data_IF_477793016290
#
_entry.id   IF_477793016290
#
_cell.length_a   1.000
_cell.length_b   1.000
_cell.length_c   1.000
_cell.angle_alpha   90.00
_cell.angle_beta   90.00
_cell.angle_gamma   90.00
#
_symmetry.space_group_name_H-M   'P 1'
#
loop_
_entity.id
_entity.type
_entity.pdbx_description
1 polymer ?
#
# COMPACT_ATOMS: atom_id res chain seq x y z
N UNK A 1 22.24 11.57 -2.37
CA UNK A 1 22.99 12.83 -3.17
C UNK A 1 22.19 13.93 -2.60
N UNK A 2 21.29 14.19 -3.71
CA UNK A 2 20.46 15.62 -3.22
C UNK A 2 19.98 16.53 -1.93
N UNK A 3 20.20 15.28 -1.16
CA UNK A 3 19.38 16.34 -0.06
C UNK A 3 19.86 16.47 1.35
N UNK A 4 20.89 15.97 1.31
CA UNK A 4 22.53 15.38 2.59
C UNK A 4 22.82 16.51 3.17
N UNK A 5 22.88 17.69 2.81
CA UNK A 5 22.95 19.29 3.24
C UNK A 5 21.89 19.79 3.60
N UNK A 6 21.03 19.75 3.06
CA UNK A 6 19.35 20.32 3.77
C UNK A 6 18.89 19.70 5.01
N UNK A 7 19.12 18.31 4.54
CA UNK A 7 18.82 17.77 6.23
C UNK A 7 19.75 17.97 7.03
N UNK A 8 20.35 17.75 6.81
CA UNK A 8 21.67 18.56 8.06
C UNK A 8 21.60 20.00 8.76
N UNK A 9 21.07 20.47 7.76
CA UNK A 9 20.62 22.34 8.25
C UNK A 9 19.20 22.11 8.89
N UNK A 10 18.13 21.27 8.68
CA UNK A 10 16.83 21.08 9.25
C UNK A 10 17.20 20.77 10.61
N UNK A 11 17.74 19.67 10.84
CA UNK A 11 18.25 19.07 12.20
C UNK A 11 19.10 20.29 13.12
N UNK A 12 19.79 21.20 12.68
CA UNK A 12 20.44 22.10 13.69
C UNK A 12 19.46 23.56 13.42
N UNK A 13 18.72 24.14 12.75
CA UNK A 13 17.87 24.94 12.64
C UNK A 13 16.74 25.12 11.72
N UNK A 14 15.74 25.72 11.58
CA UNK A 14 14.48 26.12 10.70
C UNK A 14 14.87 26.44 9.30
N UNK A 15 14.32 25.64 8.31
CA UNK A 15 14.68 25.96 7.12
C UNK A 15 14.05 27.44 6.91
N UNK A 16 14.63 28.28 6.28
CA UNK A 16 14.04 29.48 5.18
C UNK A 16 13.73 29.34 4.53
N UNK A 17 12.48 30.49 3.82
CA UNK A 17 11.67 30.62 3.10
C UNK A 17 12.05 29.87 1.61
N UNK A 18 13.32 30.22 1.15
CA UNK A 18 13.82 30.29 0.05
C UNK A 18 14.29 28.49 -0.26
N UNK A 19 14.60 28.25 1.33
CA UNK A 19 15.08 26.59 1.44
C UNK A 19 14.11 25.74 0.95
N UNK A 20 12.78 26.25 1.94
CA UNK A 20 11.38 25.56 1.62
C UNK A 20 11.06 25.58 0.45
N UNK A 21 11.21 26.39 -0.59
CA UNK A 21 11.31 26.89 -1.93
C UNK A 21 11.57 25.42 -3.18
N UNK A 22 12.71 25.54 -2.74
CA UNK A 22 13.97 24.48 -3.35
C UNK A 22 13.31 23.78 -2.97
N UNK A 23 13.42 22.77 -1.80
CA UNK A 23 12.40 21.61 -1.80
C UNK A 23 11.35 21.11 -1.92
N UNK A 24 10.32 22.32 -2.10
CA UNK A 24 8.89 22.43 -2.58
C UNK A 24 9.15 21.78 -4.45
N UNK A 25 10.05 22.57 -5.10
CA UNK A 25 10.39 22.61 -6.74
C UNK A 25 10.99 20.86 -6.73
N UNK A 26 12.45 20.42 -5.96
CA UNK A 26 12.68 19.28 -5.88
C UNK A 26 11.76 17.90 -5.49
N UNK A 27 10.53 18.47 -4.37
CA UNK A 27 9.94 17.48 -4.32
C UNK A 27 8.78 17.46 -5.71
N UNK A 28 8.57 18.12 -6.71
CA UNK A 28 7.71 18.30 -7.74
C UNK A 28 8.37 17.86 -8.58
N UNK A 29 9.52 18.08 -8.82
CA UNK A 29 10.22 17.08 -10.04
C UNK A 29 10.45 15.95 -10.00
N UNK A 30 10.91 15.11 -8.71
CA UNK A 30 11.39 13.87 -8.06
C UNK A 30 10.21 13.18 -8.55
N UNK A 31 9.13 14.01 -8.02
CA UNK A 31 7.49 12.91 -8.04
C UNK A 31 7.33 13.09 -9.28
N UNK A 32 7.54 13.61 -10.48
CA UNK A 32 6.75 13.63 -11.70
C UNK A 32 8.11 12.37 -12.68
N UNK A 33 9.09 12.35 -12.18
CA UNK A 33 10.14 11.53 -12.47
C UNK A 33 9.64 9.82 -12.22
N UNK A 34 9.01 10.19 -10.97
CA UNK A 34 8.86 8.87 -10.52
C UNK A 34 7.29 8.19 -10.87
N UNK A 35 6.33 9.28 -10.76
CA UNK A 35 4.87 9.04 -11.61
C UNK A 35 4.96 8.96 -13.24
N UNK A 36 6.09 9.05 -14.07
CA UNK A 36 6.55 8.62 -15.17
C UNK A 36 7.35 7.04 -15.06
N UNK A 37 7.97 6.73 -14.48
CA UNK A 37 8.54 5.39 -13.98
C UNK A 37 7.64 4.95 -13.35
N UNK A 38 6.27 4.82 -12.40
CA UNK A 38 5.68 4.20 -12.20
C UNK A 38 4.39 3.94 -13.21
N UNK A 39 4.35 4.44 -14.68
CA UNK A 39 3.68 4.25 -15.35
C UNK A 39 4.27 3.06 -16.15
N UNK A 40 5.22 3.30 -16.78
CA UNK A 40 5.93 2.09 -16.86
C UNK A 40 6.38 1.21 -16.16
N UNK A 41 6.68 1.38 -15.06
CA UNK A 41 6.64 -0.10 -13.83
C UNK A 41 5.21 -0.63 -13.91
N UNK A 42 4.00 0.01 -13.88
CA UNK A 42 2.68 -0.92 -13.94
C UNK A 42 2.59 -1.62 -15.35
N UNK A 43 2.44 -1.30 -16.55
CA UNK A 43 2.75 -1.64 -17.45
C UNK A 43 3.35 -2.80 -17.52
N UNK A 44 4.62 -2.83 -17.15
CA UNK A 44 5.46 -4.11 -17.28
C UNK A 44 4.37 -5.23 -16.32
N UNK A 45 4.00 -4.73 -14.91
CA UNK A 45 3.76 -5.57 -14.32
C UNK A 45 2.61 -6.28 -14.65
N UNK A 46 1.42 -5.43 -15.46
CA UNK A 46 0.38 -6.25 -16.22
C UNK A 46 1.26 -7.36 -17.18
N UNK A 47 1.98 -7.02 -18.06
CA UNK A 47 2.63 -8.15 -18.57
C UNK A 47 3.36 -8.92 -18.40
N UNK A 48 4.00 -8.61 -16.87
CA UNK A 48 4.75 -9.81 -16.19
C UNK A 48 3.28 -10.49 -15.42
N UNK A 49 2.18 -10.03 -14.71
CA UNK A 49 0.88 -11.11 -14.61
C UNK A 49 0.15 -11.79 -15.88
N UNK A 50 -0.24 -11.02 -16.58
CA UNK A 50 -0.51 -11.85 -17.81
C UNK A 50 0.18 -13.13 -18.47
N UNK A 51 1.71 -13.11 -18.32
CA UNK A 51 2.79 -14.07 -18.57
C UNK A 51 2.63 -15.23 -17.82
N UNK A 52 2.61 -14.79 -15.75
CA UNK A 52 2.52 -15.51 -14.94
C UNK A 52 1.17 -16.70 -14.81
N UNK A 53 0.11 -15.46 -15.26
CA UNK A 53 -1.00 -16.49 -15.19
C UNK A 53 -1.41 -17.27 -16.53
N UNK A 54 -0.67 -17.23 -17.38
CA UNK A 54 -0.79 -18.07 -18.86
C UNK A 54 0.13 -19.34 -18.37
N UNK A 55 1.06 -19.00 -17.78
CA UNK A 55 2.30 -20.45 -17.47
C UNK A 55 1.44 -21.07 -16.76
N UNK A 56 0.73 -20.45 -15.42
CA UNK A 56 0.11 -21.01 -14.78
C UNK A 56 -1.49 -22.10 -15.38
N UNK A 57 -1.82 -21.69 -16.01
CA UNK A 57 -3.33 -21.80 -17.19
C UNK A 57 -2.59 -23.11 -18.08
N UNK A 58 -1.49 -22.53 -18.79
CA UNK A 58 -1.37 -24.14 -19.41
C UNK A 58 -0.73 -25.27 -18.86
N UNK A 59 0.37 -25.01 -17.62
CA UNK A 59 1.04 -25.66 -16.63
C UNK A 59 -0.08 -26.87 -16.32
N UNK A 60 -1.19 -26.28 -15.48
CA UNK A 60 -2.44 -27.04 -14.98
C UNK A 60 -3.13 -27.59 -16.13
N UNK A 61 -3.26 -27.29 -17.23
CA UNK A 61 -4.13 -27.91 -18.47
C UNK A 61 -3.22 -29.03 -19.34
N UNK A 62 -1.87 -28.89 -19.04
CA UNK A 62 -1.24 -29.80 -19.22
C UNK A 62 -0.50 -31.15 -18.04
N UNK A 63 -1.09 -30.97 -16.91
CA UNK A 63 -0.83 -31.61 -15.81
C UNK A 63 1.18 -31.49 -15.63
N UNK A 64 1.56 -30.46 -16.08
CA UNK A 64 2.68 -30.27 -15.85
C UNK A 64 3.40 -29.86 -13.91
N UNK A 65 4.28 -29.92 -13.65
CA UNK A 65 4.65 -29.50 -12.48
C UNK A 65 5.92 -28.67 -12.50
N UNK A 66 6.78 -28.65 -13.72
CA UNK A 66 7.93 -27.56 -14.31
C UNK A 66 7.94 -27.57 -15.19
N UNK A 67 8.23 -26.92 -15.57
CA UNK A 67 8.67 -26.39 -17.35
C UNK A 67 10.23 -25.38 -17.38
N UNK A 68 11.07 -25.41 -18.46
CA UNK A 68 12.38 -25.02 -18.66
C UNK A 68 12.62 -24.20 -19.90
N UNK A 69 12.75 -22.86 -19.85
CA UNK A 69 13.16 -22.31 -20.59
C UNK A 69 15.14 -22.25 -20.61
N UNK A 70 15.34 -21.18 -21.69
CA UNK A 70 16.64 -20.89 -22.01
C UNK A 70 17.76 -20.23 -20.33
N UNK A 71 16.48 -19.29 -19.97
CA UNK A 71 17.36 -18.37 -18.84
C UNK A 71 16.26 -19.03 -17.23
N UNK A 72 15.58 -19.70 -17.05
CA UNK A 72 14.99 -20.20 -16.10
C UNK A 72 14.04 -21.31 -15.84
N UNK A 73 14.42 -22.32 -14.94
CA UNK A 73 13.13 -23.37 -14.84
C UNK A 73 11.79 -22.30 -13.62
N UNK A 74 10.59 -22.88 -14.38
CA UNK A 74 9.69 -22.96 -13.25
C UNK A 74 8.69 -23.71 -12.88
N UNK A 75 8.29 -23.88 -11.76
CA UNK A 75 7.76 -25.11 -11.24
C UNK A 75 6.59 -24.07 -10.71
N UNK A 76 5.41 -25.51 -10.79
CA UNK A 76 3.95 -25.02 -9.32
C UNK A 76 4.98 -25.73 -8.52
N UNK A 77 3.89 -24.71 -7.65
CA UNK A 77 4.26 -25.16 -6.13
C UNK A 77 2.44 -25.86 -5.92
N UNK A 78 1.99 -26.80 -4.59
CA UNK A 78 0.76 -27.17 -4.13
C UNK A 78 0.38 -25.46 -3.97
N UNK A 79 -0.93 -25.67 -4.14
CA UNK A 79 -2.37 -24.57 -4.20
C UNK A 79 -1.99 -24.24 -2.08
N UNK A 80 -1.99 -22.83 -2.42
CA UNK A 80 -1.94 -22.26 -1.16
C UNK A 80 -3.51 -21.72 -0.50
N UNK A 81 -4.60 -22.30 0.60
CA UNK A 81 -5.21 -21.85 0.63
C UNK A 81 -5.63 -20.61 1.16
N UNK A 82 -5.92 -19.43 0.71
CA UNK A 82 -6.80 -18.53 1.38
C UNK A 82 -7.92 -18.16 1.86
N UNK A 83 -8.22 -17.74 3.23
CA UNK A 83 -9.39 -17.91 3.93
C UNK A 83 -10.43 -16.69 3.22
N UNK A 84 -11.52 -17.39 2.93
CA UNK A 84 -12.50 -16.41 2.14
C UNK A 84 -13.66 -16.53 2.96
N UNK A 85 -14.56 -15.71 3.58
CA UNK A 85 -15.72 -15.65 3.96
C UNK A 85 -17.04 -16.14 3.56
N UNK A 86 -17.62 -17.28 3.56
CA UNK A 86 -18.63 -17.18 2.67
C UNK A 86 -20.22 -16.67 3.31
N UNK A 87 -19.87 -16.32 4.74
CA UNK A 87 -21.24 -15.85 5.21
C UNK A 87 -20.58 -15.30 6.23
N UNK A 88 -21.07 -13.79 6.23
CA UNK A 88 -20.49 -13.15 7.89
C UNK A 88 -21.23 -13.26 9.48
N UNK A 89 -22.55 -13.69 8.80
CA UNK A 89 -23.34 -14.04 9.98
C UNK A 89 -23.00 -14.81 10.57
N UNK A 90 -22.84 -16.34 10.10
CA UNK A 90 -22.08 -16.98 10.89
C UNK A 90 -20.86 -16.68 11.72
N UNK A 91 -19.93 -16.41 10.26
CA UNK A 91 -18.68 -16.08 10.74
C UNK A 91 -18.20 -15.09 12.31
N UNK A 92 -19.70 -14.13 12.62
CA UNK A 92 -18.90 -13.44 13.42
C UNK A 92 -19.65 -13.99 14.28
N UNK A 93 -20.86 -14.57 14.39
CA UNK A 93 -21.25 -15.77 15.38
C UNK A 93 -20.24 -16.49 16.11
N UNK A 94 -19.79 -17.47 15.29
CA UNK A 94 -18.49 -18.12 15.52
C UNK A 94 -17.68 -17.68 16.51
N UNK A 95 -16.96 -16.28 16.25
CA UNK A 95 -15.95 -15.25 16.86
C UNK A 95 -17.04 -15.27 18.10
N UNK A 96 -17.95 -14.84 18.45
CA UNK A 96 -18.40 -13.67 19.14
C UNK A 96 -18.57 -15.13 20.53
N UNK A 97 -19.20 -16.37 19.80
CA UNK A 97 -19.09 -17.18 20.96
C UNK A 97 -17.88 -18.12 21.20
N UNK A 98 -17.13 -17.85 20.68
CA UNK A 98 -15.30 -18.11 20.94
C UNK A 98 -14.36 -17.76 21.72
N UNK A 99 -15.03 -16.22 21.36
CA UNK A 99 -13.91 -15.19 21.81
C UNK A 99 -13.02 -15.14 20.84
N UNK A 100 -13.06 -15.88 19.78
CA UNK A 100 -11.61 -15.69 18.99
C UNK A 100 -11.25 -14.88 18.07
N UNK A 101 -11.42 -13.54 18.58
CA UNK A 101 -10.90 -12.00 18.00
C UNK A 101 -9.85 -12.17 17.67
N UNK A 102 -9.05 -12.78 17.40
CA UNK A 102 -7.37 -13.16 16.19
C UNK A 102 -7.86 -12.92 15.27
N UNK A 103 -9.27 -13.99 15.14
CA UNK A 103 -9.06 -13.96 13.38
C UNK A 103 -10.01 -13.06 12.62
N UNK A 104 -9.99 -11.81 13.56
CA UNK A 104 -10.03 -10.04 12.79
C UNK A 104 -8.84 -9.78 12.70
N UNK A 105 -8.85 -8.74 11.83
CA UNK A 105 -7.99 -7.64 11.28
C UNK A 105 -8.11 -6.36 12.41
N UNK A 106 -7.02 -5.58 13.26
CA UNK A 106 -7.47 -4.85 13.96
C UNK A 106 -7.33 -3.83 13.49
N UNK A 107 -8.31 -2.80 12.87
CA UNK A 107 -8.48 -1.20 11.90
C UNK A 107 -9.59 -1.02 12.63
N UNK A 108 -9.08 0.65 13.38
CA UNK A 108 -10.24 1.30 13.70
C UNK A 108 -10.71 1.74 12.59
N UNK A 109 -12.32 1.98 12.51
CA UNK A 109 -13.01 2.59 11.21
C UNK A 109 -12.83 3.93 11.14
N UNK A 110 -11.63 4.54 10.02
CA UNK A 110 -11.35 6.06 9.82
C UNK A 110 -12.91 6.65 10.03
N UNK A 111 -13.97 6.28 8.85
CA UNK A 111 -14.86 7.50 8.71
C UNK A 111 -15.90 7.39 10.24
N UNK A 112 -16.24 6.03 10.54
CA UNK A 112 -17.18 5.96 11.93
C UNK A 112 -16.43 6.87 12.80
N UNK A 113 -14.89 6.73 13.23
CA UNK A 113 -14.40 7.66 14.34
C UNK A 113 -14.49 9.35 14.33
N UNK A 114 -14.24 9.78 13.07
CA UNK A 114 -14.32 10.78 12.42
C UNK A 114 -15.62 11.49 12.81
N UNK A 115 -17.06 10.97 12.21
CA UNK A 115 -17.85 11.18 12.06
C UNK A 115 -18.25 11.73 13.68
N UNK A 116 -17.88 10.33 15.17
CA UNK A 116 -18.24 11.21 16.42
C UNK A 116 -17.63 11.95 16.94
N UNK A 117 -16.07 12.14 16.52
CA UNK A 117 -15.31 13.23 16.86
C UNK A 117 -15.57 15.23 16.14
N UNK A 118 -16.19 14.64 15.03
CA UNK A 118 -16.92 15.97 14.62
C UNK A 118 -18.40 16.18 15.00
N UNK A 119 -19.24 15.09 15.93
CA UNK A 119 -20.16 15.36 16.73
C UNK A 119 -19.80 15.64 17.80
N UNK A 120 -18.66 15.58 18.27
CA UNK A 120 -18.27 15.72 20.10
C UNK A 120 -17.84 14.89 20.82
N UNK A 121 -17.81 13.34 20.23
CA UNK A 121 -17.95 12.71 21.05
C UNK A 121 -16.65 12.18 20.97
N UNK A 122 -16.32 11.11 22.10
CA UNK A 122 -14.98 10.67 22.55
C UNK A 122 -15.19 9.31 21.70
N UNK A 123 -14.18 8.95 21.38
CA UNK A 123 -13.98 7.05 20.92
C UNK A 123 -12.87 6.75 21.50
N UNK A 124 -13.43 5.75 22.85
CA UNK A 124 -12.50 5.11 23.78
C UNK A 124 -11.42 4.36 23.16
N UNK A 125 -10.14 4.30 23.43
CA UNK A 125 -9.29 3.74 23.11
C UNK A 125 -8.44 4.33 21.70
N UNK A 126 -9.32 5.22 21.48
CA UNK A 126 -8.57 6.04 19.62
C UNK A 126 -8.61 7.35 20.10
N UNK A 127 -6.79 7.92 20.09
CA UNK A 127 -6.30 9.22 19.73
C UNK A 127 -6.71 9.69 18.58
N UNK A 128 -6.56 11.13 18.58
CA UNK A 128 -6.40 12.18 17.14
C UNK A 128 -4.62 11.79 16.83
N UNK A 129 -4.08 11.14 16.12
CA UNK A 129 -3.16 11.60 15.56
C UNK A 129 -2.99 12.38 14.41
N UNK A 130 -2.01 13.52 14.49
CA UNK A 130 -1.88 14.84 13.04
C UNK A 130 -1.15 13.99 12.26
N UNK A 131 -1.87 13.97 11.12
CA UNK A 131 -1.39 13.66 9.37
C UNK A 131 -1.61 14.89 8.94
N UNK A 132 -0.15 15.73 9.11
CA UNK A 132 0.11 16.78 7.86
C UNK A 132 -0.18 16.11 6.31
N UNK A 133 -0.60 16.82 5.53
CA UNK A 133 -0.80 16.48 4.14
C UNK A 133 -0.03 18.04 3.29
N UNK A 134 1.14 17.58 2.39
CA UNK A 134 1.61 18.79 1.57
C UNK A 134 -0.37 18.42 0.48
N UNK A 135 -0.40 19.89 -0.33
CA UNK A 135 -0.99 20.32 -1.08
C UNK A 135 -0.51 21.28 -2.12
N UNK A 136 -0.97 20.92 -3.12
CA UNK A 136 0.13 21.45 -4.50
C UNK A 136 -0.90 22.61 -4.91
N UNK A 137 -0.82 24.02 -5.44
CA UNK A 137 -1.76 24.82 -5.99
C UNK A 137 -0.37 25.31 -7.13
N UNK A 138 -0.95 25.48 -8.69
CA UNK A 138 0.14 26.26 -8.95
C UNK A 138 0.27 27.76 -8.78
N UNK A 139 1.21 28.61 -8.80
CA UNK A 139 0.95 29.96 -8.82
C UNK A 139 0.76 30.15 -10.65
N UNK A 140 -0.09 31.16 -10.87
CA UNK A 140 0.36 32.08 -12.14
C UNK A 140 0.79 32.69 -12.23
#
# INVERSE_FOLDING_TARGET
MLLEPLLKAATERPLTAKELGDVADLYHTTRAERLAADKVAANLKTVESQAEDLLIVQMLKQGITAAGGKKLRVGLSAPEFAPTVKDWGAFYQYIKDTGAFELLERRPGKAACRERWEAGEQVPGVEKFPVYKVTRNEVK
#
